data_IF_281560645336
#
_entry.id   IF_281560645336
#
_cell.length_a   1.000
_cell.length_b   1.000
_cell.length_c   1.000
_cell.angle_alpha   90.00
_cell.angle_beta   90.00
_cell.angle_gamma   90.00
#
_symmetry.space_group_name_H-M   'P 1'
#
loop_
_entity.id
_entity.type
_entity.pdbx_description
1 polymer ?
#
# COMPACT_ATOMS: atom_id res chain seq x y z
N UNK A 1 -13.13 0.48 22.48
CA UNK A 1 -12.99 -0.25 23.87
C UNK A 1 -13.68 1.44 25.00
N UNK A 2 -14.13 1.00 26.01
CA UNK A 2 -15.00 1.78 27.34
C UNK A 2 -14.18 1.39 28.11
N UNK A 3 -13.51 2.60 28.65
CA UNK A 3 -12.83 2.10 29.91
C UNK A 3 -13.39 2.83 31.49
N UNK A 4 -14.09 4.03 31.09
CA UNK A 4 -14.72 5.05 31.29
C UNK A 4 -15.65 5.63 31.32
N UNK A 5 -16.82 5.94 31.25
CA UNK A 5 -18.28 6.17 30.53
C UNK A 5 -19.07 6.93 31.57
N UNK A 6 -18.78 8.20 32.50
CA UNK A 6 -19.23 8.66 33.54
C UNK A 6 -20.83 8.82 33.10
N UNK A 7 -21.44 9.23 32.32
CA UNK A 7 -22.28 9.55 31.33
C UNK A 7 -23.39 8.87 30.18
N UNK A 8 -22.31 8.47 29.83
CA UNK A 8 -22.93 7.36 28.67
C UNK A 8 -22.49 7.66 27.02
N UNK A 9 -22.14 9.22 27.18
CA UNK A 9 -21.64 9.58 25.82
C UNK A 9 -20.82 9.21 25.05
N UNK A 10 -19.99 8.26 25.36
CA UNK A 10 -18.57 7.54 24.97
C UNK A 10 -19.49 6.60 24.60
N UNK A 11 -20.13 5.46 25.29
CA UNK A 11 -20.93 4.18 24.53
C UNK A 11 -21.94 4.36 23.24
N UNK A 12 -22.57 5.52 23.47
CA UNK A 12 -23.11 6.28 22.78
C UNK A 12 -22.36 6.27 21.56
N UNK A 13 -21.72 7.46 21.39
CA UNK A 13 -20.46 7.19 20.45
C UNK A 13 -19.92 6.60 19.82
N UNK A 14 -19.55 5.59 20.87
CA UNK A 14 -19.00 4.25 20.25
C UNK A 14 -19.76 3.11 18.89
N UNK A 15 -21.23 3.07 20.03
CA UNK A 15 -22.14 2.38 19.23
C UNK A 15 -22.33 2.90 17.72
N UNK A 16 -22.47 4.80 17.45
CA UNK A 16 -22.33 4.79 16.18
C UNK A 16 -21.37 4.42 15.20
N UNK A 17 -20.03 4.50 16.19
CA UNK A 17 -19.29 4.04 15.04
C UNK A 17 -19.01 2.38 14.92
N UNK A 18 -19.67 1.60 15.97
CA UNK A 18 -19.63 0.32 15.63
C UNK A 18 -20.26 -0.20 14.10
N UNK A 19 -21.02 0.55 13.74
CA UNK A 19 -22.35 0.39 13.08
C UNK A 19 -21.91 0.73 11.59
N UNK A 20 -20.88 1.75 11.48
CA UNK A 20 -20.51 2.25 10.02
C UNK A 20 -19.33 0.83 9.36
N UNK A 21 -19.59 0.48 8.47
CA UNK A 21 -19.20 -0.23 7.65
C UNK A 21 -19.16 0.51 6.24
N UNK A 22 -17.83 0.39 6.36
CA UNK A 22 -16.95 1.20 5.00
C UNK A 22 -16.48 0.36 4.20
N UNK A 23 -16.78 0.64 3.38
CA UNK A 23 -16.67 -0.11 1.82
C UNK A 23 -15.38 0.35 1.06
N UNK A 24 -14.24 -0.33 1.64
CA UNK A 24 -12.40 0.15 1.31
C UNK A 24 -12.41 -0.14 -0.56
N UNK A 25 -13.69 -1.24 -0.53
CA UNK A 25 -13.02 -1.53 -2.49
C UNK A 25 -14.02 -1.01 -3.39
N UNK A 26 -13.99 0.43 -3.20
CA UNK A 26 -14.42 1.24 -4.91
C UNK A 26 -13.44 2.18 -5.43
N UNK A 27 -13.77 2.40 -6.64
CA UNK A 27 -12.86 2.97 -7.55
C UNK A 27 -12.21 4.03 -7.19
N UNK A 28 -12.76 5.10 -6.74
CA UNK A 28 -12.11 6.01 -5.69
C UNK A 28 -11.16 6.00 -4.73
N UNK A 29 -11.33 4.56 -3.75
CA UNK A 29 -10.44 4.38 -3.18
C UNK A 29 -9.13 3.31 -3.56
N UNK A 30 -9.40 2.55 -4.67
CA UNK A 30 -8.36 2.12 -5.42
C UNK A 30 -7.20 3.30 -6.05
N UNK A 31 -7.90 4.32 -6.48
CA UNK A 31 -7.49 5.02 -7.01
C UNK A 31 -6.64 6.14 -6.57
N UNK A 32 -6.90 6.50 -5.09
CA UNK A 32 -6.60 7.42 -4.08
C UNK A 32 -5.22 6.39 -3.44
N UNK A 33 -5.55 5.06 -3.24
CA UNK A 33 -4.71 4.22 -2.84
C UNK A 33 -3.40 4.03 -3.47
N UNK A 34 -3.87 4.35 -5.07
CA UNK A 34 -2.42 3.80 -6.38
C UNK A 34 -1.91 5.42 -6.34
N UNK A 35 -2.74 6.27 -6.52
CA UNK A 35 -1.68 7.88 -6.28
C UNK A 35 -0.69 7.92 -5.01
N UNK A 36 -1.43 7.22 -4.14
CA UNK A 36 -0.22 7.63 -3.02
C UNK A 36 0.54 6.24 -2.94
N UNK A 37 0.40 5.13 -3.50
CA UNK A 37 1.65 4.56 -3.67
C UNK A 37 2.65 5.11 -4.48
N UNK A 38 2.44 5.48 -5.76
CA UNK A 38 3.31 5.85 -6.63
C UNK A 38 3.56 7.25 -6.21
N UNK A 39 3.25 8.02 -5.48
CA UNK A 39 3.91 9.00 -4.90
C UNK A 39 5.08 8.60 -3.72
N UNK A 40 4.75 7.92 -2.47
CA UNK A 40 5.47 7.31 -1.83
C UNK A 40 6.80 6.73 -2.86
N UNK A 41 6.65 6.04 -3.71
CA UNK A 41 7.42 5.22 -4.94
C UNK A 41 8.55 6.28 -5.40
N UNK A 42 7.97 7.09 -5.97
CA UNK A 42 9.09 8.47 -6.19
C UNK A 42 9.26 9.34 -5.07
N UNK A 43 8.92 9.61 -4.78
CA UNK A 43 10.04 10.33 -3.39
C UNK A 43 11.22 9.15 -2.52
N UNK A 44 10.66 7.74 -2.72
CA UNK A 44 11.42 7.11 -1.78
C UNK A 44 12.73 6.37 -3.06
N UNK A 45 12.43 6.46 -4.41
CA UNK A 45 13.07 6.36 -5.72
C UNK A 45 14.34 7.73 -5.71
N UNK A 46 13.68 8.67 -5.82
CA UNK A 46 13.81 10.29 -5.58
C UNK A 46 14.99 10.12 -4.67
N UNK A 47 14.94 9.82 -3.04
CA UNK A 47 15.68 9.79 -1.66
C UNK A 47 17.00 9.28 -2.38
N UNK A 48 16.65 7.79 -2.54
CA UNK A 48 17.82 6.32 -3.03
C UNK A 48 18.66 6.83 -4.35
N UNK A 49 18.16 7.53 -5.38
CA UNK A 49 18.87 8.13 -6.56
C UNK A 49 20.20 9.39 -6.21
N UNK A 50 19.43 9.79 -4.83
CA UNK A 50 20.78 10.83 -4.23
C UNK A 50 21.87 10.11 -3.26
N UNK A 51 21.39 8.84 -3.21
CA UNK A 51 23.02 8.21 -2.16
C UNK A 51 22.60 8.33 -0.64
N UNK A 52 21.21 8.60 -0.50
CA UNK A 52 21.04 8.49 0.84
C UNK A 52 19.96 7.22 1.30
N UNK A 53 20.92 6.53 1.18
CA UNK A 53 20.15 5.11 1.36
C UNK A 53 19.46 4.76 2.33
N UNK A 54 19.83 4.90 3.62
CA UNK A 54 18.86 4.62 4.84
C UNK A 54 17.70 5.32 4.86
N UNK A 55 17.21 6.95 4.21
CA UNK A 55 16.22 7.48 4.18
C UNK A 55 15.51 6.82 2.90
N UNK A 56 16.13 6.19 2.12
CA UNK A 56 14.93 5.11 1.05
C UNK A 56 14.72 4.29 1.80
N UNK A 57 15.47 3.27 2.56
CA UNK A 57 14.43 2.36 3.55
C UNK A 57 13.71 2.71 4.10
N UNK A 58 13.83 3.88 4.88
CA UNK A 58 12.61 4.40 5.88
C UNK A 58 11.52 4.71 4.39
N UNK A 59 11.91 5.53 3.55
CA UNK A 59 10.88 5.94 2.56
C UNK A 59 9.89 4.55 2.49
N UNK A 60 10.65 3.17 2.29
CA UNK A 60 10.35 2.06 1.52
C UNK A 60 8.93 1.71 2.09
N UNK A 61 8.85 1.91 3.51
CA UNK A 61 7.93 1.72 4.41
C UNK A 61 6.71 2.45 3.78
N UNK A 62 6.26 3.49 3.22
CA UNK A 62 5.26 4.20 3.08
C UNK A 62 4.71 3.27 1.37
N UNK A 63 5.68 2.88 0.80
CA UNK A 63 5.25 2.49 -0.24
C UNK A 63 4.86 1.30 -0.13
N UNK A 64 5.40 0.22 1.04
CA UNK A 64 4.94 -1.25 1.30
C UNK A 64 3.34 -1.17 2.18
N UNK A 65 3.41 0.32 2.41
CA UNK A 65 2.07 0.26 3.51
C UNK A 65 0.97 0.35 2.74
N UNK A 66 0.97 1.46 1.41
CA UNK A 66 0.22 1.53 0.08
C UNK A 66 -0.34 0.35 -0.76
N UNK A 67 0.77 -0.28 -1.39
CA UNK A 67 1.24 -1.75 -1.47
C UNK A 67 -0.23 -2.80 -0.91
N UNK A 68 0.25 -2.68 -0.19
CA UNK A 68 -0.64 -3.74 1.12
C UNK A 68 -2.03 -3.42 1.48
N UNK A 69 -2.37 -1.99 1.11
CA UNK A 69 -3.98 -1.77 1.05
C UNK A 69 -4.40 -2.19 -0.44
N UNK A 70 -3.52 -1.86 -1.39
CA UNK A 70 -3.94 -2.52 -2.87
C UNK A 70 -4.11 -4.34 -2.50
N UNK A 71 -2.88 -5.09 -1.96
CA UNK A 71 -3.08 -6.15 -2.21
C UNK A 71 -4.58 -6.36 -1.15
N UNK A 72 -4.98 -5.71 0.24
CA UNK A 72 -5.91 -6.35 0.87
C UNK A 72 -7.35 -6.08 -0.29
N UNK A 73 -7.37 -4.78 -0.86
CA UNK A 73 -8.39 -4.91 -1.76
C UNK A 73 -8.85 -6.03 -2.73
N UNK A 74 -7.95 -6.38 -3.41
CA UNK A 74 -7.72 -7.65 -3.91
C UNK A 74 -8.21 -8.99 -3.63
N UNK A 75 -7.42 -9.36 -2.10
CA UNK A 75 -7.98 -10.52 -1.11
C UNK A 75 -8.79 -10.15 -1.08
N UNK A 76 -9.92 -9.16 -0.48
CA UNK A 76 -11.19 -8.69 0.09
C UNK A 76 -10.62 -9.09 1.47
N UNK A 77 -9.78 -8.29 2.35
CA UNK A 77 -9.13 -8.01 3.78
C UNK A 77 -9.01 -7.03 3.93
N UNK A 78 -9.61 -5.90 3.50
CA UNK A 78 -9.92 -5.19 4.04
C UNK A 78 -10.23 -4.39 5.22
N UNK A 79 -10.32 -5.39 6.35
CA UNK A 79 -10.55 -4.75 8.07
C UNK A 79 -9.56 -3.97 8.82
N UNK A 80 -8.51 -4.50 8.61
CA UNK A 80 -7.29 -3.74 8.78
C UNK A 80 -6.95 -2.70 8.03
N UNK A 81 -7.18 -2.16 7.62
CA UNK A 81 -7.70 -0.97 6.41
C UNK A 81 -6.58 0.05 7.12
N UNK A 82 -6.49 1.13 8.25
CA UNK A 82 -5.58 2.02 8.76
C UNK A 82 -4.13 1.34 8.94
N UNK A 83 -3.69 0.24 9.48
CA UNK A 83 -2.68 -0.48 10.03
C UNK A 83 -2.62 -1.52 9.06
N UNK A 84 -2.53 -1.76 7.72
CA UNK A 84 -2.45 -2.99 6.32
C UNK A 84 -1.51 -4.15 6.88
N UNK A 85 -0.67 -3.76 7.83
CA UNK A 85 0.09 -4.66 8.49
C UNK A 85 -0.24 -5.46 9.55
N UNK A 86 -1.69 -5.70 9.80
CA UNK A 86 -2.28 -6.40 10.67
C UNK A 86 -2.63 -7.37 10.44
N UNK A 87 -1.81 -8.47 11.14
CA UNK A 87 -2.22 -10.34 10.39
C UNK A 87 -2.38 -10.54 9.25
N UNK A 88 -1.24 -10.40 8.75
CA UNK A 88 -0.95 -10.59 7.60
C UNK A 88 -0.54 -11.82 6.87
N UNK A 89 0.25 -12.51 7.86
CA UNK A 89 0.66 -13.70 7.89
C UNK A 89 -0.56 -14.71 7.99
N UNK A 90 -1.38 -14.40 8.36
CA UNK A 90 -2.66 -15.32 9.02
C UNK A 90 -4.33 -14.85 7.74
N UNK A 91 -4.12 -13.41 7.00
CA UNK A 91 -5.53 -13.42 6.26
C UNK A 91 -4.84 -12.93 4.92
N UNK A 92 -3.69 -13.07 4.56
CA UNK A 92 -3.07 -13.10 2.89
C UNK A 92 -2.75 -14.45 2.48
N UNK A 93 -3.05 -14.56 1.50
CA UNK A 93 -2.66 -16.06 0.82
C UNK A 93 -1.15 -16.02 0.26
N UNK A 94 -0.35 -17.18 0.62
CA UNK A 94 0.93 -17.57 0.34
C UNK A 94 1.21 -16.63 -0.78
N UNK A 95 0.50 -16.71 -1.58
CA UNK A 95 1.34 -16.05 -3.18
C UNK A 95 1.28 -14.48 -2.89
N UNK A 96 0.28 -13.54 -2.23
CA UNK A 96 0.67 -11.83 -1.78
C UNK A 96 1.73 -12.09 -0.66
N UNK A 97 1.85 -12.59 0.10
CA UNK A 97 2.69 -12.55 1.52
C UNK A 97 3.84 -12.68 0.89
N UNK A 98 4.31 -14.03 0.19
CA UNK A 98 5.47 -13.79 -0.93
C UNK A 98 5.88 -12.97 -1.77
N UNK A 99 4.96 -12.60 -2.57
CA UNK A 99 5.30 -10.61 -2.69
C UNK A 99 5.52 -9.91 -1.78
N UNK A 100 4.71 -9.41 -0.94
CA UNK A 100 4.89 -8.64 -0.21
C UNK A 100 6.26 -8.44 0.18
N UNK A 101 7.05 -9.92 0.49
CA UNK A 101 8.35 -10.17 1.46
C UNK A 101 9.40 -9.57 0.13
N UNK A 102 9.06 -9.89 -1.01
CA UNK A 102 9.97 -9.53 -2.07
C UNK A 102 10.37 -7.70 -2.29
N UNK A 103 9.47 -7.10 -1.66
CA UNK A 103 9.20 -5.59 -1.70
C UNK A 103 10.11 -5.52 -0.35
N UNK A 104 10.36 -6.21 0.67
CA UNK A 104 11.28 -5.38 2.09
C UNK A 104 12.68 -5.72 1.37
N UNK A 105 13.62 -4.64 2.11
CA UNK A 105 14.89 -4.94 2.28
C UNK A 105 15.65 -4.70 3.20
N UNK A 106 17.10 -5.21 3.66
CA UNK A 106 18.10 -4.61 3.97
C UNK A 106 18.87 -3.19 3.64
N UNK A 107 19.81 -2.57 4.92
CA UNK A 107 19.89 -1.56 4.70
C UNK A 107 20.75 -1.56 3.40
N UNK A 108 20.74 -2.37 2.56
CA UNK A 108 21.75 -2.45 1.06
C UNK A 108 21.17 -1.88 -0.23
N UNK A 109 22.16 -1.00 -0.88
CA UNK A 109 22.20 -0.50 -1.77
C UNK A 109 20.73 -0.86 -3.18
N UNK A 110 21.41 -2.22 -3.32
CA UNK A 110 21.24 -2.51 -4.39
C UNK A 110 19.57 -3.74 -4.00
N UNK A 111 19.59 -4.18 -2.96
CA UNK A 111 18.17 -4.61 -2.36
C UNK A 111 17.27 -3.71 -1.48
N UNK A 112 17.41 -2.39 -1.54
CA UNK A 112 16.34 -1.14 -1.71
C UNK A 112 15.76 -1.61 -2.90
N UNK A 113 16.53 -1.01 -4.26
CA UNK A 113 16.29 -0.60 -5.30
C UNK A 113 15.56 -1.78 -5.79
N UNK A 114 16.17 -3.05 -5.60
CA UNK A 114 15.39 -4.22 -5.87
C UNK A 114 14.16 -4.11 -5.50
N UNK A 115 14.03 -4.15 -4.09
CA UNK A 115 12.63 -4.03 -3.45
C UNK A 115 11.52 -2.47 -3.85
N UNK A 116 11.97 -1.70 -4.36
CA UNK A 116 11.42 -0.66 -4.88
C UNK A 116 10.58 -1.59 -6.02
N UNK A 117 11.77 -1.52 -7.20
CA UNK A 117 11.29 -1.67 -8.71
C UNK A 117 10.30 -3.72 -8.62
N UNK A 118 10.45 -4.48 -7.55
CA UNK A 118 9.58 -5.10 -7.32
C UNK A 118 7.98 -4.66 -6.89
N UNK A 119 8.07 -3.79 -5.75
CA UNK A 119 6.22 -3.26 -5.44
C UNK A 119 5.60 -2.04 -6.52
N UNK A 120 6.99 -1.63 -7.20
CA UNK A 120 6.16 -1.13 -8.90
C UNK A 120 5.75 -1.94 -9.71
N UNK A 121 6.43 -3.03 -10.28
CA UNK A 121 5.83 -4.15 -11.19
C UNK A 121 4.62 -5.12 -10.49
N UNK A 122 5.07 -5.01 -9.23
CA UNK A 122 3.61 -5.71 -8.71
C UNK A 122 2.73 -5.12 -8.31
N UNK A 123 2.40 -4.06 -8.51
CA UNK A 123 1.48 -2.82 -8.23
C UNK A 123 0.63 -2.83 -9.25
N UNK A 124 1.67 -2.65 -10.51
CA UNK A 124 1.13 -2.64 -12.15
C UNK A 124 -0.01 -4.19 -12.57
N UNK A 125 0.49 -5.08 -12.05
CA UNK A 125 -0.54 -6.20 -12.10
C UNK A 125 -1.72 -6.21 -11.35
N UNK A 126 -1.81 -5.28 -10.15
CA UNK A 126 -2.73 -5.45 -9.18
C UNK A 126 -3.38 -4.53 -9.88
N UNK A 127 -2.99 -3.50 -9.87
CA UNK A 127 -3.76 -2.86 -10.83
C UNK A 127 -4.68 -2.92 -12.15
N UNK A 128 -3.89 -3.56 -12.90
CA UNK A 128 -4.57 -4.28 -13.99
C UNK A 128 -6.25 -5.37 -13.90
N UNK A 129 -5.42 -6.27 -12.73
CA UNK A 129 -6.39 -7.25 -12.24
C UNK A 129 -7.87 -6.56 -11.75
N UNK A 130 -7.57 -5.38 -10.24
CA UNK A 130 -8.74 -4.54 -10.13
C UNK A 130 -9.49 -3.81 -11.49
N UNK A 131 -8.55 -3.87 -12.63
CA UNK A 131 -9.33 -2.69 -13.86
C UNK A 131 -10.19 -3.81 -14.71
N UNK A 132 -10.44 -5.17 -14.22
CA UNK A 132 -11.58 -5.90 -14.84
C UNK A 132 -12.72 -5.97 -13.83
N UNK A 133 -12.21 -5.48 -12.29
CA UNK A 133 -14.03 -5.43 -11.46
C UNK A 133 -14.34 -3.91 -11.62
N UNK A 134 -13.28 -3.04 -11.30
CA UNK A 134 -13.48 -1.70 -11.11
C UNK A 134 -12.95 -0.37 -12.42
N UNK A 135 -13.88 0.46 -12.66
CA UNK A 135 -13.51 1.35 -13.76
C UNK A 135 -12.28 2.44 -13.47
N UNK A 136 -11.14 1.76 -12.94
CA UNK A 136 -10.07 2.77 -12.53
C UNK A 136 -9.46 3.33 -14.19
N UNK A 137 -9.15 4.83 -14.03
CA UNK A 137 -8.50 5.29 -14.46
C UNK A 137 -6.93 4.85 -14.59
N UNK A 138 -6.56 5.02 -16.44
CA UNK A 138 -5.58 4.99 -16.98
C UNK A 138 -4.32 5.17 -16.61
N UNK A 139 -3.53 4.50 -15.35
CA UNK A 139 -2.09 4.86 -15.06
C UNK A 139 -0.93 4.24 -15.97
N UNK A 140 -1.36 3.76 -17.30
CA UNK A 140 -0.21 3.26 -18.12
C UNK A 140 0.93 4.26 -18.25
N UNK A 141 0.55 5.27 -18.90
CA UNK A 141 1.26 6.31 -19.31
C UNK A 141 2.50 6.92 -18.84
N UNK A 142 1.55 7.11 -17.24
CA UNK A 142 2.82 7.68 -16.03
C UNK A 142 3.67 6.64 -14.98
N UNK A 143 3.10 4.93 -15.42
CA UNK A 143 4.12 4.08 -14.56
C UNK A 143 4.99 3.89 -16.05
N UNK A 144 4.86 4.14 -16.94
CA UNK A 144 5.74 3.57 -18.30
C UNK A 144 7.05 5.04 -18.07
N UNK A 145 6.13 6.43 -17.27
CA UNK A 145 7.33 6.92 -17.29
C UNK A 145 8.44 7.02 -15.85
N UNK A 146 7.73 6.64 -14.89
CA UNK A 146 8.30 6.25 -14.07
C UNK A 146 9.19 4.72 -13.76
N UNK A 147 8.85 4.20 -14.26
CA UNK A 147 9.59 2.82 -14.62
C UNK A 147 11.01 3.21 -15.55
N UNK A 148 10.80 4.49 -16.47
CA UNK A 148 11.99 5.14 -17.03
C UNK A 148 12.66 5.90 -16.42
N UNK A 149 12.25 6.38 -15.41
CA UNK A 149 13.18 7.49 -14.33
C UNK A 149 13.70 6.50 -13.42
N UNK A 150 13.52 5.09 -12.76
CA UNK A 150 13.74 4.21 -11.98
C UNK A 150 14.61 3.45 -12.08
N UNK A 151 15.09 3.50 -13.54
CA UNK A 151 15.99 2.85 -14.01
C UNK A 151 17.27 3.55 -14.77
N UNK A 152 17.24 4.51 -14.63
CA UNK A 152 18.31 5.25 -15.28
C UNK A 152 18.87 5.27 -13.63
N UNK A 153 20.43 5.35 -14.11
CA UNK A 153 21.18 5.92 -13.11
C UNK A 153 21.82 7.42 -12.83
#
# INVERSE_FOLDING_TARGET
MCLVDKNGTLRQNLQILKESDINRRTTENIEQVYNNFLNAFLFGINVWKRGEHARALECLYYTQRFYLQLIRITEKTTNHWVNPFTQLENELSNKAYESFKKGTAPLKNEAIHEAYIHLLKSSKKILKQLGQEYSVTDFTQIIKEIEAYSLEN
#
